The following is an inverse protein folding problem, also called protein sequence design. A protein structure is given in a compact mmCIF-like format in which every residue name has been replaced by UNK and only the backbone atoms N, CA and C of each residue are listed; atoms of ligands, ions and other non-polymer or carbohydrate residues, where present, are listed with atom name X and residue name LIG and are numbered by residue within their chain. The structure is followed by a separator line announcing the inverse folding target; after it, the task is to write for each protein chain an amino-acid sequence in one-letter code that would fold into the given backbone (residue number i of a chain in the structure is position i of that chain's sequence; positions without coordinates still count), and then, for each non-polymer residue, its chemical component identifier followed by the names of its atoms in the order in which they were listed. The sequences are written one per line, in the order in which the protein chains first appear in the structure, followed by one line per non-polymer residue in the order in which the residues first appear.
data_IF_675293757686
#
_entry.id   IF_675293757686
#
_cell.length_a   1.000
_cell.length_b   1.000
_cell.length_c   1.000
_cell.angle_alpha   90.00
_cell.angle_beta   90.00
_cell.angle_gamma   90.00
#
_symmetry.space_group_name_H-M   'P 1'
#
loop_
_entity.id
_entity.type
_entity.pdbx_description
1 polymer ?
#
# COMPACT_ATOMS: atom_id res chain seq x y z
N UNK A 1 -1.54 14.28 7.07
CA UNK A 1 -1.51 12.98 6.84
C UNK A 1 -0.60 12.37 6.10
N UNK A 2 0.19 13.02 4.97
CA UNK A 2 1.32 12.49 4.45
C UNK A 2 2.30 12.59 5.41
N UNK A 3 2.70 13.59 5.65
CA UNK A 3 4.00 13.64 7.11
C UNK A 3 3.79 12.57 7.95
N UNK A 4 2.89 12.66 8.31
CA UNK A 4 2.90 11.42 9.32
C UNK A 4 2.98 10.17 9.17
N UNK A 5 2.73 9.61 7.59
CA UNK A 5 2.73 8.09 7.06
C UNK A 5 4.62 8.14 6.99
N UNK A 6 4.90 9.52 6.95
CA UNK A 6 7.10 9.41 6.56
C UNK A 6 7.67 9.42 8.32
N UNK A 7 6.84 9.86 8.90
CA UNK A 7 7.40 9.99 10.06
C UNK A 7 7.23 9.10 10.96
N UNK A 8 6.10 8.33 11.27
CA UNK A 8 6.05 6.79 11.45
C UNK A 8 7.08 5.72 11.39
N UNK A 9 7.57 6.11 9.98
CA UNK A 9 8.62 4.99 9.59
C UNK A 9 10.05 5.25 9.99
N UNK A 10 10.18 6.14 10.85
CA UNK A 10 11.75 6.83 11.40
C UNK A 10 12.34 5.63 12.02
N UNK A 11 11.89 4.43 12.93
CA UNK A 11 12.62 3.64 13.44
C UNK A 11 12.49 2.13 12.51
N UNK A 12 12.42 2.35 11.26
CA UNK A 12 12.43 1.28 10.26
C UNK A 12 13.44 1.98 9.56
N UNK A 13 14.77 0.74 8.84
CA UNK A 13 15.89 0.86 8.07
C UNK A 13 15.14 1.32 6.68
N UNK A 14 14.79 2.34 6.24
CA UNK A 14 14.53 2.49 5.17
C UNK A 14 15.16 3.62 4.36
N UNK A 15 15.35 3.51 2.84
CA UNK A 15 15.60 4.58 2.15
C UNK A 15 15.04 5.84 2.08
N UNK A 16 15.08 7.13 1.72
CA UNK A 16 14.20 8.01 1.29
C UNK A 16 12.84 7.83 0.59
N UNK A 17 11.66 8.18 1.03
CA UNK A 17 10.15 7.80 0.53
C UNK A 17 9.64 8.03 -0.72
N UNK A 18 9.35 7.24 -1.77
CA UNK A 18 9.01 7.31 -3.13
C UNK A 18 7.89 7.74 -3.17
N UNK A 19 7.53 8.96 -3.52
CA UNK A 19 5.44 9.34 -3.54
C UNK A 19 5.12 9.46 -4.93
N UNK A 20 4.03 9.15 -5.03
CA UNK A 20 3.23 8.68 -6.32
C UNK A 20 2.15 9.80 -6.24
N UNK A 21 1.73 10.64 -6.90
CA UNK A 21 0.62 11.02 -7.17
C UNK A 21 0.33 12.23 -8.39
N UNK A 22 -1.17 12.37 -8.16
CA UNK A 22 -1.43 13.53 -9.95
C UNK A 22 -0.35 14.33 -10.02
N UNK A 23 -0.60 14.99 -11.12
CA UNK A 23 0.10 16.22 -11.59
C UNK A 23 -0.28 17.46 -11.38
N UNK A 24 -1.33 17.42 -10.80
CA UNK A 24 -2.09 18.51 -10.34
C UNK A 24 -1.47 18.96 -8.50
N UNK A 25 -1.32 17.68 -8.43
CA UNK A 25 -0.92 17.98 -6.55
C UNK A 25 0.93 18.13 -6.02
N UNK A 26 1.46 18.08 -7.70
CA UNK A 26 3.28 17.76 -7.27
C UNK A 26 3.45 18.84 -6.63
N UNK A 27 2.94 20.22 -5.98
CA UNK A 27 3.85 21.74 -5.82
C UNK A 27 3.39 21.24 -4.31
N UNK A 28 1.99 20.62 -3.93
CA UNK A 28 1.67 20.44 -2.54
C UNK A 28 2.56 19.05 -2.07
N UNK A 29 2.69 18.10 -2.60
CA UNK A 29 3.29 17.17 -2.16
C UNK A 29 5.01 17.43 -1.92
N UNK A 30 5.63 18.49 -2.79
CA UNK A 30 6.97 18.85 -2.94
C UNK A 30 7.22 19.28 -1.92
N UNK A 31 6.45 20.51 -1.76
CA UNK A 31 6.11 21.38 0.00
C UNK A 31 6.03 20.32 1.02
N UNK A 32 4.87 19.73 1.23
CA UNK A 32 4.93 18.94 2.42
C UNK A 32 6.24 17.96 2.60
N UNK A 33 7.09 16.91 1.60
CA UNK A 33 8.22 16.73 1.53
C UNK A 33 9.42 17.59 2.00
N UNK A 34 9.58 18.86 1.46
CA UNK A 34 10.45 19.99 1.99
C UNK A 34 10.35 20.29 3.39
N UNK A 35 9.07 20.21 4.12
CA UNK A 35 9.05 20.56 5.44
C UNK A 35 9.66 19.78 6.32
N UNK A 36 9.57 18.27 6.22
CA UNK A 36 10.42 17.29 6.66
C UNK A 36 11.47 16.94 6.12
N UNK A 37 12.08 17.69 5.33
CA UNK A 37 13.97 17.67 4.49
C UNK A 37 13.56 16.14 3.82
N UNK A 38 12.64 15.57 3.18
CA UNK A 38 12.20 14.55 2.49
C UNK A 38 12.54 14.70 1.52
N UNK A 39 12.55 15.66 0.42
CA UNK A 39 12.51 15.88 -0.69
C UNK A 39 13.74 15.86 -1.64
N UNK A 40 13.49 14.23 -2.10
CA UNK A 40 15.28 13.91 -2.87
C UNK A 40 14.85 13.28 -4.57
N UNK A 41 14.47 14.26 -5.44
CA UNK A 41 13.81 13.84 -6.50
C UNK A 41 12.80 12.47 -6.60
N UNK A 42 12.28 11.82 -5.79
CA UNK A 42 11.15 11.21 -5.03
C UNK A 42 9.95 10.99 -5.52
N UNK A 43 9.88 11.98 -6.12
CA UNK A 43 7.67 12.35 -6.61
C UNK A 43 8.09 11.79 -7.99
N UNK A 44 6.62 10.98 -8.22
CA UNK A 44 6.42 9.90 -9.18
C UNK A 44 5.14 10.91 -9.74
N UNK A 45 5.37 11.29 -10.67
CA UNK A 45 4.07 12.09 -11.28
C UNK A 45 3.32 11.25 -12.45
N UNK A 46 2.01 10.81 -11.75
CA UNK A 46 0.62 10.30 -12.44
C UNK A 46 0.42 11.46 -13.83
N UNK A 47 -0.03 11.26 -14.95
CA UNK A 47 -0.69 11.97 -15.72
C UNK A 47 -2.24 11.84 -15.73
N UNK A 48 -3.04 10.90 -14.89
CA UNK A 48 -3.80 10.45 -14.99
C UNK A 48 -4.50 9.38 -13.91
N UNK A 49 -5.12 9.30 -13.06
CA UNK A 49 -5.47 8.69 -12.47
C UNK A 49 -5.58 7.26 -12.58
N UNK A 50 -4.83 5.98 -12.28
CA UNK A 50 -5.14 4.49 -12.79
C UNK A 50 -5.04 3.25 -11.60
N UNK A 51 -5.82 3.99 -10.32
CA UNK A 51 -5.44 3.39 -9.21
C UNK A 51 -4.17 2.38 -9.02
N UNK A 52 -4.50 1.70 -7.83
CA UNK A 52 -2.99 1.18 -7.36
C UNK A 52 -2.26 0.51 -7.81
N UNK A 53 -2.84 -0.54 -8.88
CA UNK A 53 -1.92 -1.57 -9.77
C UNK A 53 -0.80 -0.52 -10.52
N UNK A 54 -1.34 0.35 -11.46
CA UNK A 54 -0.43 1.09 -12.15
C UNK A 54 0.77 2.18 -11.71
N UNK A 55 0.12 2.68 -10.09
CA UNK A 55 0.65 3.27 -9.54
C UNK A 55 2.07 2.80 -8.88
N UNK A 56 1.75 1.38 -7.94
CA UNK A 56 2.66 0.59 -7.61
C UNK A 56 3.94 -0.12 -8.77
N UNK A 57 3.39 -0.34 -9.53
CA UNK A 57 4.35 -0.26 -11.26
C UNK A 57 5.34 0.11 -11.04
N UNK A 58 4.48 1.50 -11.84
CA UNK A 58 5.25 2.80 -12.16
C UNK A 58 6.86 2.92 -10.43
N UNK A 59 6.60 2.50 -9.79
CA UNK A 59 7.36 2.56 -8.23
C UNK A 59 8.06 1.63 -8.19
N UNK A 60 7.48 0.55 -8.73
CA UNK A 60 8.50 -0.71 -8.92
C UNK A 60 9.62 -1.16 -9.65
N UNK A 61 9.03 -0.11 -11.00
CA UNK A 61 10.10 -0.38 -12.34
C UNK A 61 11.43 0.86 -11.64
N UNK A 62 11.09 2.18 -11.28
CA UNK A 62 11.85 2.96 -11.09
C UNK A 62 12.64 2.67 -9.79
N UNK A 63 12.64 1.92 -8.63
CA UNK A 63 13.06 1.28 -7.66
C UNK A 63 14.05 0.34 -8.46
N UNK A 64 13.95 -0.51 -9.39
CA UNK A 64 14.62 -1.17 -10.02
C UNK A 64 15.93 -0.77 -10.80
N UNK A 65 15.36 0.42 -11.52
CA UNK A 65 16.46 1.33 -12.61
C UNK A 65 17.49 2.12 -11.34
N UNK A 66 16.46 2.32 -10.09
CA UNK A 66 18.09 3.22 -9.41
C UNK A 66 18.88 2.46 -8.11
N UNK A 67 18.44 0.94 -8.02
CA UNK A 67 18.79 0.40 -7.24
C UNK A 67 20.23 -0.40 -7.41
N UNK A 68 21.17 -0.07 -8.72
CA UNK A 68 22.02 -0.32 -9.08
C UNK A 68 22.28 -2.13 -8.90
N UNK A 69 21.32 -2.45 -9.56
CA UNK A 69 21.47 -3.98 -9.64
C UNK A 69 20.85 -5.29 -8.61
N UNK A 70 20.56 -4.31 -7.82
CA UNK A 70 19.90 -4.59 -6.57
C UNK A 70 18.02 -4.79 -6.79
N UNK A 71 17.21 -5.62 -5.92
CA UNK A 71 16.16 -6.00 -6.00
C UNK A 71 15.49 -5.80 -4.57
N UNK A 72 15.22 -4.10 -4.36
CA UNK A 72 14.76 -3.71 -3.14
C UNK A 72 13.13 -4.29 -2.83
N UNK A 73 13.04 -4.10 -1.59
CA UNK A 73 11.78 -4.54 -0.85
C UNK A 73 11.00 -3.19 -0.90
N UNK A 74 9.59 -2.87 -1.71
CA UNK A 74 8.58 -1.89 -1.61
C UNK A 74 7.55 -1.84 0.05
N UNK A 75 7.73 -1.11 0.78
CA UNK A 75 6.80 -1.08 1.62
C UNK A 75 5.90 0.14 1.35
N UNK A 76 4.80 -0.35 0.64
CA UNK A 76 3.22 0.17 -0.05
C UNK A 76 2.78 0.96 1.35
N UNK A 77 2.52 2.06 1.17
CA UNK A 77 1.57 2.85 2.21
C UNK A 77 0.79 3.88 1.61
N UNK A 78 -0.63 3.60 2.05
CA UNK A 78 -2.05 4.89 1.70
C UNK A 78 -1.30 6.30 2.57
N UNK A 79 -1.75 7.34 2.29
CA UNK A 79 -0.80 8.42 2.41
C UNK A 79 -1.96 9.40 4.05
N UNK A 80 -2.97 8.67 4.02
CA UNK A 80 -4.04 9.02 4.19
C UNK A 80 -4.63 8.01 5.36
N UNK A 81 -3.86 6.98 5.83
CA UNK A 81 -4.36 6.05 6.69
C UNK A 81 -3.68 6.91 8.33
N UNK A 82 -4.41 6.27 9.18
CA UNK A 82 -3.93 6.74 10.77
C UNK A 82 -4.09 5.33 11.68
N UNK A 83 -2.53 5.21 11.75
CA UNK A 83 -1.98 4.13 12.99
C UNK A 83 -1.44 4.88 14.06
N UNK A 84 -2.33 4.12 15.48
CA UNK A 84 -2.24 4.78 16.13
C UNK A 84 -0.72 4.17 17.17
N UNK A 85 -0.47 3.05 17.41
CA UNK A 85 0.45 2.44 17.43
C UNK A 85 1.34 1.82 16.75
N UNK A 86 2.78 2.97 16.34
CA UNK A 86 3.61 3.13 15.64
C UNK A 86 4.77 1.47 16.06
N UNK A 87 4.62 1.08 17.07
CA UNK A 87 5.85 0.03 17.69
C UNK A 87 5.25 -1.21 17.24
N UNK A 88 3.40 -0.97 17.31
CA UNK A 88 2.74 -2.64 16.80
C UNK A 88 3.31 -2.49 15.48
N UNK A 89 3.29 -1.96 14.70
CA UNK A 89 2.94 -1.55 13.02
C UNK A 89 4.54 -1.85 12.71
N UNK A 90 5.27 -1.08 13.13
CA UNK A 90 6.54 -1.49 12.66
C UNK A 90 7.19 -2.61 13.29
N UNK A 91 6.69 -3.22 14.19
CA UNK A 91 7.12 -5.03 14.53
C UNK A 91 6.24 -5.73 13.45
N UNK A 92 5.10 -5.27 12.83
CA UNK A 92 4.66 -6.17 12.04
C UNK A 92 5.38 -5.97 10.41
N UNK A 93 5.53 -4.57 10.32
CA UNK A 93 6.50 -4.46 9.03
C UNK A 93 7.94 -5.33 8.93
N UNK A 94 8.85 -5.20 10.28
CA UNK A 94 9.93 -6.58 10.21
C UNK A 94 9.75 -7.32 10.23
N UNK A 95 8.59 -8.03 11.10
CA UNK A 95 8.23 -9.34 10.82
C UNK A 95 7.83 -9.95 9.15
N UNK A 96 7.10 -8.96 8.64
CA UNK A 96 6.94 -9.31 6.87
C UNK A 96 7.84 -8.91 6.00
N UNK A 97 9.50 -8.62 6.28
CA UNK A 97 10.27 -8.24 6.00
C UNK A 97 10.82 -9.52 5.29
N UNK A 98 11.29 -11.06 6.33
CA UNK A 98 11.53 -11.77 6.22
C UNK A 98 10.77 -12.58 5.02
N UNK A 99 9.34 -12.36 4.97
CA UNK A 99 8.50 -13.45 4.03
C UNK A 99 8.63 -12.31 2.70
N UNK A 100 8.52 -10.83 2.67
CA UNK A 100 8.19 -10.42 1.29
C UNK A 100 10.16 -10.45 0.71
N UNK A 101 11.31 -10.78 1.59
CA UNK A 101 12.37 -11.39 0.80
C UNK A 101 12.36 -12.67 0.79
N UNK A 102 11.51 -13.32 0.84
CA UNK A 102 11.50 -14.82 0.24
C UNK A 102 10.29 -14.51 -0.62
N UNK A 103 10.05 -14.23 -1.39
CA UNK A 103 9.10 -13.30 -2.27
C UNK A 103 7.67 -13.75 -2.72
N UNK A 104 7.87 -13.16 -1.70
CA UNK A 104 5.99 -13.56 -0.94
C UNK A 104 5.53 -12.05 -0.97
N UNK A 105 4.22 -11.99 -1.34
CA UNK A 105 3.44 -10.71 -1.80
C UNK A 105 2.79 -10.00 -0.36
N UNK A 106 3.36 -9.71 0.66
CA UNK A 106 2.94 -9.33 1.64
C UNK A 106 1.81 -8.26 1.90
N UNK A 107 0.77 -8.46 2.70
CA UNK A 107 -0.35 -7.47 2.98
C UNK A 107 -0.65 -7.39 4.55
N UNK A 108 -0.94 -6.70 4.85
CA UNK A 108 -1.25 -6.54 6.31
C UNK A 108 -2.77 -6.60 6.74
N UNK A 109 -3.09 -7.16 7.50
CA UNK A 109 -4.63 -7.57 7.58
C UNK A 109 -4.76 -7.26 9.28
N UNK A 110 -5.96 -6.13 9.28
CA UNK A 110 -6.26 -5.66 10.60
C UNK A 110 -7.08 -6.59 11.58
N UNK A 111 -6.45 -7.16 12.69
CA UNK A 111 -7.77 -7.45 13.53
C UNK A 111 -9.07 -7.05 13.84
N UNK A 112 -10.29 -7.56 13.19
CA UNK A 112 -11.24 -6.77 13.28
C UNK A 112 -11.57 -5.94 15.19
N UNK A 113 -12.31 -5.45 15.08
CA UNK A 113 -12.44 -4.65 16.21
C UNK A 113 -14.10 -5.04 16.52
N UNK A 114 -15.04 -5.39 15.43
CA UNK A 114 -16.57 -5.27 15.38
C UNK A 114 -16.49 -5.52 13.79
N UNK A 115 -17.77 -5.77 13.40
CA UNK A 115 -18.36 -5.96 11.74
C UNK A 115 -18.35 -4.54 11.10
N UNK A 116 -17.49 -4.46 10.39
CA UNK A 116 -17.87 -3.15 9.67
C UNK A 116 -17.60 -3.63 7.84
N UNK A 117 -19.10 -2.79 7.48
CA UNK A 117 -19.29 -3.24 6.18
C UNK A 117 -18.50 -1.75 5.17
N UNK A 118 -18.23 -1.22 5.37
CA UNK A 118 -17.36 0.05 4.64
C UNK A 118 -15.68 -0.63 3.80
N UNK A 119 -15.21 -1.66 4.84
CA UNK A 119 -13.88 -2.42 4.20
C UNK A 119 -13.86 -3.54 4.26
N UNK A 120 -12.46 -3.82 2.92
CA UNK A 120 -12.65 -4.64 2.26
C UNK A 120 -11.93 -5.90 3.68
N UNK A 121 -12.16 -7.32 3.53
CA UNK A 121 -11.59 -8.05 4.12
C UNK A 121 -10.92 -9.19 3.51
N UNK A 122 -9.86 -10.01 4.22
CA UNK A 122 -9.13 -10.75 3.91
C UNK A 122 -8.92 -11.99 4.47
N UNK A 123 -9.80 -13.29 4.43
CA UNK A 123 -9.55 -14.39 4.96
C UNK A 123 -8.71 -15.16 4.71
N UNK A 124 -8.06 -15.70 5.57
CA UNK A 124 -6.89 -16.29 6.23
C UNK A 124 -7.01 -17.25 5.73
N UNK A 125 -5.81 -18.50 5.49
CA UNK A 125 -5.89 -19.86 5.05
C UNK A 125 -4.99 -20.14 5.94
N UNK A 126 -3.94 -21.64 5.75
CA UNK A 126 -3.34 -21.93 6.30
C UNK A 126 -2.32 -21.15 6.86
N UNK A 127 -1.55 -21.38 7.95
CA UNK A 127 -0.56 -20.86 9.03
C UNK A 127 1.07 -21.16 7.99
N UNK A 128 1.62 -20.05 7.78
CA UNK A 128 2.81 -20.25 7.20
C UNK A 128 3.97 -19.45 8.07
N UNK A 129 4.95 -20.44 8.36
CA UNK A 129 5.47 -19.98 9.52
C UNK A 129 4.89 -20.05 11.04
N UNK A 130 5.40 -19.10 11.77
CA UNK A 130 4.70 -18.64 13.07
C UNK A 130 3.49 -17.78 13.53
N UNK A 131 3.67 -16.95 12.73
CA UNK A 131 2.47 -15.26 12.76
C UNK A 131 2.33 -14.73 11.72
N UNK A 132 2.45 -15.77 10.30
CA UNK A 132 1.91 -15.31 8.89
C UNK A 132 0.45 -16.03 8.54
N UNK A 133 -0.46 -16.16 7.67
CA UNK A 133 -1.46 -16.62 6.71
C UNK A 133 -1.23 -17.01 4.97
N UNK A 134 -0.99 -17.98 4.55
CA UNK A 134 -1.68 -17.79 3.29
C UNK A 134 -3.37 -17.01 3.15
N UNK A 135 -2.90 -16.51 1.69
CA UNK A 135 -4.28 -15.37 1.68
C UNK A 135 -5.52 -16.59 0.70
N UNK A 136 -6.40 -16.84 1.73
CA UNK A 136 -7.48 -17.41 1.04
C UNK A 136 -8.67 -16.95 0.22
N UNK A 137 -8.62 -15.66 0.32
CA UNK A 137 -9.74 -14.76 -0.68
C UNK A 137 -9.53 -13.96 0.29
N UNK A 138 -9.73 -12.74 -0.70
CA UNK A 138 -10.22 -11.41 -0.07
C UNK A 138 -11.75 -11.31 -1.12
N UNK A 139 -12.62 -10.26 -0.02
CA UNK A 139 -13.75 -9.99 0.06
C UNK A 139 -14.27 -8.47 -0.04
N UNK A 140 -14.49 -7.63 -0.76
CA UNK A 140 -14.93 -6.23 -1.05
C UNK A 140 -16.49 -6.02 -0.21
N UNK A 141 -16.21 -4.77 0.93
CA UNK A 141 -17.70 -4.42 1.49
C UNK A 141 -18.98 -5.47 1.62
N UNK A 142 -18.70 -6.76 2.01
CA UNK A 142 -20.13 -7.33 2.47
C UNK A 142 -21.03 -6.50 3.33
N UNK A 143 -21.76 -6.97 3.42
CA UNK A 143 -23.29 -6.88 4.45
C UNK A 143 -23.41 -7.12 5.18
N UNK A 144 -23.84 -6.26 6.20
CA UNK A 144 -23.86 -6.74 7.86
C UNK A 144 -24.10 -8.38 8.57
N UNK A 145 -24.94 -9.07 7.82
CA UNK A 145 -24.77 -10.32 8.00
C UNK A 145 -23.50 -10.76 8.35
N UNK A 146 -23.10 -11.17 6.75
CA UNK A 146 -21.63 -11.08 6.20
C UNK A 146 -20.44 -10.44 6.85
N UNK A 147 -20.58 -9.53 7.58
CA UNK A 147 -19.64 -8.86 7.89
C UNK A 147 -19.88 -9.40 9.95
N UNK A 148 -20.81 -9.56 9.96
CA UNK A 148 -20.92 -10.13 11.62
C UNK A 148 -20.61 -11.88 11.56
N UNK A 149 -20.94 -12.80 10.33
CA UNK A 149 -20.18 -14.00 10.66
C UNK A 149 -18.47 -13.88 10.36
N UNK A 150 -18.30 -13.04 9.84
CA UNK A 150 -16.57 -12.95 9.34
C UNK A 150 -15.98 -12.65 10.97
N UNK A 151 -16.30 -11.55 11.93
CA UNK A 151 -15.98 -11.48 12.74
C UNK A 151 -15.91 -12.50 14.03
N UNK A 152 -17.23 -13.11 14.09
CA UNK A 152 -17.26 -14.26 14.82
C UNK A 152 -16.56 -15.17 14.73
N UNK A 153 -16.42 -15.56 12.98
CA UNK A 153 -15.67 -16.30 12.73
C UNK A 153 -13.81 -16.52 13.26
N UNK A 154 -13.34 -15.30 13.51
CA UNK A 154 -11.99 -14.98 13.52
C UNK A 154 -10.94 -15.35 13.05
N UNK A 155 -11.65 -15.28 11.26
CA UNK A 155 -10.41 -16.00 9.98
C UNK A 155 -10.17 -14.92 9.25
N UNK A 156 -11.25 -13.84 9.72
CA UNK A 156 -11.54 -12.34 8.60
C UNK A 156 -10.21 -11.39 9.17
N UNK A 157 -9.63 -10.96 8.43
CA UNK A 157 -9.02 -9.14 9.18
C UNK A 157 -9.29 -8.49 7.66
N UNK A 158 -9.47 -6.98 8.63
CA UNK A 158 -9.25 -5.92 7.56
C UNK A 158 -8.43 -5.83 6.53
N UNK A 159 -8.71 -5.35 5.33
CA UNK A 159 -7.51 -4.91 4.00
C UNK A 159 -7.31 -3.94 4.72
N UNK A 160 -5.98 -3.68 4.72
CA UNK A 160 -5.88 -2.50 5.35
C UNK A 160 -4.97 -1.51 3.99
N UNK A 161 -4.94 -2.40 2.90
CA UNK A 161 -4.54 -1.92 1.51
C UNK A 161 -2.71 -1.77 1.25
N UNK A 162 -2.16 -1.92 2.83
CA UNK A 162 -0.73 -1.69 2.51
C UNK A 162 0.10 -2.80 2.17
N UNK A 163 1.12 -2.98 1.37
CA UNK A 163 1.22 -4.19 1.09
C UNK A 163 3.09 -4.39 1.40
N UNK A 164 4.05 -4.93 1.15
CA UNK A 164 5.08 -5.21 1.41
C UNK A 164 6.32 -6.26 0.44
N UNK A 165 6.59 -7.01 -0.74
CA UNK A 165 7.27 -7.05 -1.68
C UNK A 165 8.74 -6.39 -2.12
N UNK A 166 9.28 -7.97 -3.22
CA UNK A 166 10.05 -7.36 -3.71
C UNK A 166 9.58 -6.53 -4.98
N UNK A 167 10.07 -5.88 -5.99
CA UNK A 167 9.94 -5.14 -7.09
C UNK A 167 9.65 -5.70 -7.74
N UNK A 168 10.87 -6.58 -7.81
CA UNK A 168 10.54 -7.97 -9.04
C UNK A 168 9.45 -8.54 -8.91
N UNK A 169 9.23 -9.25 -7.15
CA UNK A 169 8.30 -10.37 -7.07
C UNK A 169 6.89 -9.45 -7.94
N UNK A 170 6.53 -8.57 -7.40
CA UNK A 170 5.58 -7.74 -7.57
C UNK A 170 5.54 -7.64 -9.19
N UNK A 171 6.43 -7.37 -9.91
CA UNK A 171 5.91 -6.99 -11.50
C UNK A 171 6.39 -8.36 -12.42
N UNK A 172 6.68 -9.38 -11.83
CA UNK A 172 6.33 -10.94 -12.29
C UNK A 172 4.93 -11.66 -12.08
N UNK A 173 4.58 -11.03 -11.06
CA UNK A 173 3.47 -11.63 -10.76
C UNK A 173 1.98 -10.61 -11.15
N UNK A 174 2.81 -9.04 -11.68
CA UNK A 174 1.47 -7.96 -12.65
C UNK A 174 2.41 -8.87 -14.05
N UNK A 175 2.89 -9.28 -13.93
CA UNK A 175 3.65 -9.68 -15.79
C UNK A 175 2.34 -10.56 -15.77
N UNK A 176 2.07 -11.55 -15.12
CA UNK A 176 1.19 -13.01 -15.44
C UNK A 176 -0.22 -13.05 -15.28
N UNK A 177 -0.52 -11.98 -13.88
CA UNK A 177 -1.70 -11.49 -13.71
C UNK A 177 -2.43 -10.32 -14.75
N UNK A 178 -1.88 -9.93 -15.05
CA UNK A 178 -2.07 -8.75 -15.66
C UNK A 178 -0.98 -7.86 -16.97
N UNK A 179 -0.71 -8.29 -17.59
CA UNK A 179 0.48 -8.08 -18.39
C UNK A 179 0.31 -6.66 -19.05
N UNK A 180 -1.25 -6.59 -19.38
CA UNK A 180 -1.33 -4.81 -20.40
C UNK A 180 -0.91 -3.85 -19.51
N UNK A 181 -0.97 -4.09 -17.67
CA UNK A 181 -0.67 -2.73 -16.91
C UNK A 181 0.80 -2.88 -16.97
N UNK A 182 1.75 -4.11 -16.88
CA UNK A 182 3.21 -4.31 -17.02
C UNK A 182 3.70 -3.77 -18.00
N UNK A 183 3.15 -3.66 -19.47
CA UNK A 183 3.32 -3.35 -20.39
C UNK A 183 3.70 -1.81 -20.40
N UNK A 184 2.12 -1.29 -20.09
CA UNK A 184 2.23 0.14 -20.05
C UNK A 184 3.16 1.04 -19.38
N UNK A 185 3.13 0.43 -17.79
CA UNK A 185 4.28 1.00 -16.63
C UNK A 185 5.31 0.80 -17.31
N UNK A 186 6.22 -0.10 -18.06
CA UNK A 186 7.30 -0.42 -18.45
C UNK A 186 7.82 0.37 -19.22
N UNK A 187 6.94 0.76 -20.31
CA UNK A 187 6.51 1.87 -21.18
C UNK A 187 7.09 2.98 -21.12
N UNK A 188 6.37 3.31 -19.93
CA UNK A 188 6.20 4.64 -19.49
C UNK A 188 7.14 5.25 -18.55
N UNK A 189 7.62 4.73 -17.90
CA UNK A 189 8.83 4.48 -17.50
C UNK A 189 10.39 4.28 -18.26
N UNK A 190 10.08 3.68 -19.14
CA UNK A 190 10.99 3.62 -20.32
C UNK A 190 12.35 5.36 -20.66
N UNK A 191 11.56 5.72 -20.44
CA UNK A 191 12.13 6.97 -20.59
C UNK A 191 12.08 8.04 -19.54
N UNK A 192 12.45 7.77 -18.31
CA UNK A 192 12.22 8.46 -17.19
C UNK A 192 13.17 10.00 -17.83
N UNK A 193 12.49 11.40 -17.76
CA UNK A 193 13.24 12.61 -17.72
C UNK A 193 13.16 12.66 -16.58
N UNK A 194 14.80 12.83 -15.89
CA UNK A 194 14.64 13.86 -14.52
C UNK A 194 14.27 15.25 -14.68
N UNK A 195 13.21 15.52 -14.14
CA UNK A 195 12.94 17.10 -14.16
C UNK A 195 12.45 17.65 -12.41
N UNK A 196 14.08 18.02 -12.05
CA UNK A 196 14.10 18.48 -10.81
C UNK A 196 13.84 17.92 -9.56
N UNK A 197 12.34 17.85 -9.01
CA UNK A 197 12.24 16.83 -7.93
C UNK A 197 11.19 15.76 -8.33
N UNK A 198 11.05 15.94 -9.92
CA UNK A 198 9.88 15.03 -10.28
C UNK A 198 10.41 13.73 -11.05
N UNK A 199 9.91 13.00 -10.89
CA UNK A 199 10.06 11.62 -12.14
C UNK A 199 8.79 11.74 -13.29
N UNK A 200 8.88 11.78 -13.83
CA UNK A 200 7.90 11.96 -15.61
C UNK A 200 7.85 11.00 -16.04
N UNK A 201 6.69 10.35 -16.36
CA UNK A 201 6.64 9.36 -17.41
C UNK A 201 5.69 10.11 -18.55
N UNK A 202 6.17 8.98 -19.52
CA UNK A 202 5.48 9.06 -20.55
C UNK A 202 3.87 8.86 -20.61
N UNK A 203 3.56 10.15 -21.24
CA UNK A 203 2.02 10.24 -20.97
C UNK A 203 1.18 9.39 -21.78
N UNK A 204 1.63 9.18 -23.18
CA UNK A 204 0.63 8.48 -23.82
C UNK A 204 0.89 7.15 -24.07
N UNK A 205 2.23 6.82 -23.81
CA UNK A 205 2.06 5.40 -23.01
C UNK A 205 1.51 5.11 -21.84
N UNK A 206 1.69 5.80 -20.71
CA UNK A 206 0.40 5.19 -19.13
C UNK A 206 -0.84 5.69 -19.78
N UNK A 207 -1.51 6.60 -20.47
CA UNK A 207 -2.71 6.66 -20.81
C UNK A 207 -3.35 5.48 -21.42
N UNK A 208 -2.56 4.75 -21.79
CA UNK A 208 -3.06 3.25 -22.60
C UNK A 208 -3.33 2.59 -21.11
N UNK A 209 -2.54 2.38 -20.12
CA UNK A 209 -2.29 1.78 -19.16
C UNK A 209 -3.99 1.55 -18.28
N UNK A 210 -4.74 0.14 -18.15
CA UNK A 210 -5.84 -0.59 -17.47
C UNK A 210 -5.65 0.07 -16.33
N UNK A 211 -6.84 0.73 -15.80
CA UNK A 211 -7.56 0.96 -14.10
C UNK A 211 -7.51 0.12 -13.66
N UNK A 212 -6.90 -0.45 -12.56
CA UNK A 212 -7.02 -1.17 -11.57
C UNK A 212 -6.31 -1.01 -10.55
N UNK A 213 -7.06 -1.60 -9.28
CA UNK A 213 -6.18 -1.70 -7.71
C UNK A 213 -5.36 -2.71 -7.79
N UNK A 214 -4.22 -3.06 -6.53
CA UNK A 214 -3.45 -4.09 -6.83
C UNK A 214 -4.30 -5.42 -6.31
N UNK A 215 -5.15 -5.22 -5.95
CA UNK A 215 -5.80 -6.07 -4.83
C UNK A 215 -6.74 -7.07 -5.61
N UNK A 216 -7.82 -6.17 -6.61
CA UNK A 216 -8.01 -7.32 -7.90
C UNK A 216 -7.05 -7.68 -9.20
N UNK A 217 -5.96 -6.89 -9.44
CA UNK A 217 -5.08 -7.17 -10.74
C UNK A 217 -4.40 -7.91 -9.96
N UNK A 218 -3.71 -8.33 -8.76
CA UNK A 218 -2.35 -9.02 -8.37
C UNK A 218 -3.40 -9.94 -7.15
N UNK A 219 -3.34 -9.35 -6.21
CA UNK A 219 -3.60 -10.08 -4.50
C UNK A 219 -4.95 -11.45 -4.93
N UNK A 220 -6.01 -10.81 -4.82
CA UNK A 220 -6.86 -12.08 -5.55
C UNK A 220 -6.84 -13.37 -6.46
N UNK A 221 -5.53 -12.85 -7.30
CA UNK A 221 -5.19 -14.21 -8.16
C UNK A 221 -3.93 -14.78 -7.77
N UNK A 222 -3.08 -14.33 -7.47
CA UNK A 222 -1.81 -14.90 -7.08
C UNK A 222 -1.32 -15.97 -6.19
N UNK A 223 -0.94 -16.88 -5.65
CA UNK A 223 -0.06 -17.33 -5.11
C UNK A 223 0.12 -17.56 -4.20
N UNK A 224 1.09 -16.60 -4.48
CA UNK A 224 2.23 -15.88 -3.37
C UNK A 224 1.70 -15.10 -2.45
N UNK A 225 0.68 -14.59 -2.47
CA UNK A 225 -0.41 -13.34 -1.58
C UNK A 225 -0.28 -13.91 0.28
N UNK A 226 0.58 -13.09 1.47
CA UNK A 226 0.77 -13.79 2.52
C UNK A 226 0.08 -12.76 3.51
N UNK A 227 -0.96 -13.07 4.38
CA UNK A 227 -1.08 -11.88 5.41
C UNK A 227 -0.78 -11.65 6.61
N UNK A 228 -0.20 -10.85 7.23
CA UNK A 228 0.45 -10.46 8.42
C UNK A 228 -0.92 -9.73 9.62
N UNK A 229 -1.80 -10.23 10.73
CA UNK A 229 -2.15 -9.72 11.30
C UNK A 229 -1.73 -8.85 11.92
N UNK A 230 -2.08 -7.47 12.11
CA UNK A 230 -1.39 -6.68 12.28
C UNK A 230 -2.95 -5.77 13.71
N UNK A 231 -2.27 -5.75 15.14
CA UNK A 231 -3.50 -4.61 15.48
C UNK A 231 -2.51 -3.47 16.11
N UNK A 232 -2.48 -2.20 15.41
CA UNK A 232 -1.91 -0.91 15.13
C UNK A 232 -2.93 0.34 15.41
N UNK A 233 -4.43 -0.01 16.31
CA UNK A 233 -5.19 1.27 16.11
C UNK A 233 -5.32 1.86 14.22
N UNK A 234 -5.34 0.90 13.47
CA UNK A 234 -5.26 1.47 12.07
C UNK A 234 -6.79 1.78 11.81
N UNK A 235 -6.56 2.86 10.88
CA UNK A 235 -7.97 3.16 10.46
C UNK A 235 -7.51 4.58 9.07
N UNK A 236 -8.53 3.98 8.02
CA UNK A 236 -8.38 3.85 6.73
C UNK A 236 -9.18 5.97 6.34
N UNK A 237 -9.76 6.35 7.86
CA UNK A 237 -10.49 7.55 7.57
C UNK A 237 -11.14 8.12 6.22
N UNK A 238 -11.97 6.72 6.19
CA UNK A 238 -13.44 7.08 4.70
C UNK A 238 -14.11 7.96 4.94
N UNK A 239 -14.34 8.20 6.36
CA UNK A 239 -15.63 9.02 6.84
C UNK A 239 -15.56 10.06 7.56
N UNK A 240 -16.29 10.97 8.18
CA UNK A 240 -16.21 12.12 8.96
C UNK A 240 -16.19 11.09 10.24
N UNK A 241 -17.04 10.00 10.63
CA UNK A 241 -17.09 8.96 11.41
C UNK A 241 -15.85 8.88 11.81
N UNK A 242 -15.30 7.84 10.44
CA UNK A 242 -13.91 7.67 11.09
C UNK A 242 -13.11 8.78 11.23
N UNK A 243 -12.60 10.08 11.10
CA UNK A 243 -12.27 11.12 11.64
C UNK A 243 -12.33 11.33 13.39
N UNK A 244 -14.34 11.10 13.71
CA UNK A 244 -14.01 11.79 15.01
C UNK A 244 -13.58 10.32 15.67
N UNK A 245 -13.89 8.99 15.50
CA UNK A 245 -13.36 8.23 16.33
C UNK A 245 -11.72 8.19 16.59
N UNK A 246 -11.20 8.37 15.60
CA UNK A 246 -9.45 8.68 15.72
C UNK A 246 -9.49 9.99 16.94
N UNK A 247 -9.41 11.11 16.92
CA UNK A 247 -9.30 12.06 17.34
C UNK A 247 -9.69 12.45 18.70
N UNK A 248 -8.82 13.03 19.50
CA UNK A 248 -9.01 13.41 20.80
C UNK A 248 -10.28 14.15 21.56
N UNK A 249 -11.44 13.40 22.27
CA UNK A 249 -12.71 14.04 22.61
C UNK A 249 -12.23 14.88 23.89
N UNK A 250 -12.97 16.27 23.41
CA UNK A 250 -12.89 16.98 24.94
C UNK A 250 -14.07 16.19 26.09
N UNK A 251 -14.10 17.01 27.40
CA UNK A 251 -15.30 16.10 28.15
C UNK A 251 -16.71 16.38 27.69
N UNK A 252 -17.08 16.99 26.75
CA UNK A 252 -18.74 16.35 25.76
C UNK A 252 -18.13 16.02 24.61
N UNK A 253 -17.32 15.14 24.77
CA UNK A 253 -17.19 14.54 23.07
C UNK A 253 -16.86 15.09 21.91
N UNK A 254 -16.60 16.35 22.01
CA UNK A 254 -16.66 17.00 20.88
C UNK A 254 -14.63 16.98 20.68
N UNK A 255 -14.65 17.19 18.81
CA UNK A 255 -13.54 16.65 18.52
C UNK A 255 -13.29 18.18 17.89
#
# INVERSE_FOLDING_TARGET
MLQNTIKRLASLSTEEPVVICNDRHRFLVAEQLREIDKLANNIILEPVGRNTAPAIALAAFCALQNADNADPLLLVLAADHVIQDEIAFTKAVRHAEEYAANGKLVTFGIVPTHAETGYGYIRRGELIGNDAYAVAEFVEKPDIDTAGDYFKSGKYYWNSGMFLFRASSYLNELKYLSPEIYKACEKAVGHINPDLDFIRIDKEEFMSCPSDSIDYAVMEHTQHAVVIPMSAGWSDVGSWSSLWDISNKDHQRNV
#
